data_IF_010514981659
#
_entry.id   IF_010514981659
#
_cell.length_a   1.000
_cell.length_b   1.000
_cell.length_c   1.000
_cell.angle_alpha   90.00
_cell.angle_beta   90.00
_cell.angle_gamma   90.00
#
_symmetry.space_group_name_H-M   'P 1'
#
loop_
_entity.id
_entity.type
_entity.pdbx_description
1 polymer ?
#
# COMPACT_ATOMS: atom_id res chain seq x y z
N UNK A 1 18.58 6.42 -6.10
CA UNK A 1 17.89 7.67 -5.49
C UNK A 1 16.39 7.53 -6.44
N UNK A 2 14.93 7.15 -6.16
CA UNK A 2 13.86 7.43 -6.83
C UNK A 2 13.18 8.72 -6.89
N UNK A 3 13.23 9.13 -7.76
CA UNK A 3 12.68 10.62 -8.02
C UNK A 3 10.89 10.28 -7.31
N UNK A 4 10.24 10.96 -5.95
CA UNK A 4 9.28 10.79 -6.03
C UNK A 4 8.92 12.22 -6.70
N UNK A 5 8.19 11.67 -7.86
CA UNK A 5 7.28 12.68 -8.73
C UNK A 5 6.13 12.82 -8.28
N UNK A 6 6.10 14.22 -7.67
CA UNK A 6 4.85 14.73 -6.94
C UNK A 6 3.51 14.16 -7.73
N UNK A 7 2.49 13.74 -7.59
CA UNK A 7 1.20 13.16 -8.46
C UNK A 7 0.23 14.14 -8.03
N UNK A 8 -0.13 15.29 -8.27
CA UNK A 8 -0.54 16.22 -8.42
C UNK A 8 -2.35 15.80 -9.17
N UNK A 9 -2.98 15.02 -7.60
CA UNK A 9 -4.08 13.89 -8.34
C UNK A 9 -5.66 15.24 -7.78
N UNK A 10 -6.23 15.67 -8.88
CA UNK A 10 -7.56 16.22 -8.45
C UNK A 10 -8.19 14.87 -7.59
N UNK A 11 -8.75 14.84 -6.13
CA UNK A 11 -9.47 14.18 -5.83
C UNK A 11 -10.83 14.32 -5.41
N UNK A 12 -12.06 14.04 -6.58
CA UNK A 12 -13.09 13.87 -6.67
C UNK A 12 -13.83 13.14 -5.46
N UNK A 13 -14.08 13.81 -4.70
CA UNK A 13 -15.14 13.56 -3.21
C UNK A 13 -16.49 13.87 -3.83
N UNK A 14 -17.60 13.00 -2.69
CA UNK A 14 -18.92 13.16 -2.61
C UNK A 14 -18.90 14.44 -2.16
N UNK A 15 -20.18 15.54 -2.24
CA UNK A 15 -20.97 16.34 -1.95
C UNK A 15 -21.12 16.49 -0.04
N UNK A 16 -21.44 15.35 0.27
CA UNK A 16 -21.53 15.27 2.18
C UNK A 16 -20.08 15.36 2.28
N UNK A 17 -19.11 14.79 1.89
CA UNK A 17 -17.75 14.86 2.40
C UNK A 17 -16.85 15.85 2.77
N UNK A 18 -17.24 16.86 1.00
CA UNK A 18 -17.06 17.71 0.97
C UNK A 18 -17.28 19.15 1.94
N UNK A 19 -18.46 19.02 2.26
CA UNK A 19 -19.25 19.73 3.49
C UNK A 19 -18.27 19.41 4.59
N UNK A 20 -18.29 18.37 5.13
CA UNK A 20 -17.80 17.66 6.22
C UNK A 20 -16.61 18.28 6.62
N UNK A 21 -15.57 17.92 5.44
CA UNK A 21 -14.23 18.50 4.99
C UNK A 21 -13.91 19.69 5.63
N UNK A 22 -14.69 20.55 4.61
CA UNK A 22 -14.45 22.17 4.70
C UNK A 22 -15.20 22.63 6.15
N UNK A 23 -15.98 22.18 6.92
CA UNK A 23 -16.41 22.63 8.06
C UNK A 23 -15.16 22.53 9.51
N UNK A 24 -14.84 20.87 9.12
CA UNK A 24 -13.61 20.37 9.80
C UNK A 24 -12.27 21.80 9.83
N UNK A 25 -11.72 21.83 8.42
CA UNK A 25 -11.09 22.74 8.20
C UNK A 25 -11.17 24.12 9.05
N UNK A 26 -12.34 24.70 8.63
CA UNK A 26 -12.95 26.28 9.10
C UNK A 26 -12.50 25.62 10.95
N UNK A 27 -13.03 24.90 11.34
CA UNK A 27 -13.16 24.53 13.06
C UNK A 27 -11.96 25.14 13.29
N UNK A 28 -11.56 23.91 13.00
CA UNK A 28 -9.68 23.45 13.42
C UNK A 28 -8.74 25.04 12.86
N UNK A 29 -8.96 25.51 11.83
CA UNK A 29 -8.47 26.52 11.14
C UNK A 29 -6.90 25.24 10.74
N UNK A 30 -7.30 24.48 9.88
CA UNK A 30 -6.14 23.29 9.14
C UNK A 30 -6.51 23.86 8.29
N UNK A 31 -5.55 23.27 7.07
CA UNK A 31 -5.37 23.34 5.77
C UNK A 31 -5.77 21.85 5.04
N UNK A 32 -7.10 22.13 4.38
CA UNK A 32 -7.49 20.77 3.75
C UNK A 32 -6.53 19.85 2.58
N UNK A 33 -5.50 20.23 2.09
CA UNK A 33 -4.61 19.19 1.72
C UNK A 33 -4.19 18.51 2.85
N UNK A 34 -3.30 19.18 3.57
CA UNK A 34 -2.90 18.39 4.89
C UNK A 34 -3.37 17.31 5.50
N UNK A 35 -5.00 17.38 5.38
CA UNK A 35 -5.69 16.41 5.79
C UNK A 35 -6.20 15.40 5.05
N UNK A 36 -6.27 15.90 3.76
CA UNK A 36 -6.45 14.57 2.69
C UNK A 36 -5.23 13.98 2.42
N UNK A 37 -3.95 14.52 2.32
CA UNK A 37 -2.52 13.75 2.46
C UNK A 37 -2.54 13.06 3.60
N UNK A 38 -2.82 13.41 5.30
CA UNK A 38 -2.61 12.52 6.30
C UNK A 38 -3.71 11.39 6.17
N UNK A 39 -5.18 11.91 5.43
CA UNK A 39 -6.14 10.57 5.73
C UNK A 39 -5.66 9.41 4.84
N UNK A 40 -4.74 10.14 3.43
CA UNK A 40 -4.91 9.20 2.60
C UNK A 40 -3.06 8.12 2.84
N UNK A 41 -2.16 8.63 3.76
CA UNK A 41 -1.15 8.51 4.70
C UNK A 41 -1.65 7.13 5.02
N UNK A 42 -2.38 7.22 6.73
CA UNK A 42 -2.99 6.52 7.38
C UNK A 42 -3.84 5.78 7.02
N UNK A 43 -4.67 5.39 5.62
CA UNK A 43 -5.39 4.46 5.00
C UNK A 43 -4.33 3.50 4.21
N UNK A 44 -3.40 3.78 3.47
CA UNK A 44 -2.50 3.29 2.62
C UNK A 44 -1.73 2.49 3.94
N UNK A 45 -1.38 2.99 5.08
CA UNK A 45 -0.60 2.64 5.85
C UNK A 45 -1.10 1.66 6.87
N UNK A 46 -2.42 1.75 7.11
CA UNK A 46 -2.96 0.62 7.73
C UNK A 46 -3.61 -0.74 6.70
N UNK A 47 -3.88 -0.45 4.96
CA UNK A 47 -3.95 -1.57 4.44
C UNK A 47 -2.39 -1.72 3.78
N UNK A 48 -1.70 -1.23 4.11
CA UNK A 48 -0.65 -2.26 3.32
C UNK A 48 -0.26 -3.27 4.24
N UNK A 49 -0.32 -3.81 5.19
CA UNK A 49 -0.27 -4.69 6.26
C UNK A 49 -0.20 -5.99 5.74
N UNK A 50 -0.87 -6.10 4.20
CA UNK A 50 -1.48 -7.51 3.67
C UNK A 50 -0.26 -8.17 2.89
N UNK A 51 0.73 -6.60 2.19
CA UNK A 51 1.54 -7.34 1.05
C UNK A 51 2.94 -6.94 2.10
N UNK A 52 3.04 -6.56 2.81
CA UNK A 52 3.85 -6.08 3.90
C UNK A 52 4.32 -7.59 4.69
N UNK A 53 3.29 -8.46 5.13
CA UNK A 53 3.10 -9.84 5.55
C UNK A 53 3.57 -10.77 4.56
N UNK A 54 2.79 -10.79 3.57
CA UNK A 54 2.96 -11.51 2.60
C UNK A 54 4.38 -11.42 1.68
N UNK A 55 4.98 -10.09 2.02
CA UNK A 55 6.78 -10.16 1.48
C UNK A 55 7.61 -10.83 2.73
N UNK A 56 7.31 -10.12 3.68
CA UNK A 56 7.67 -10.70 4.84
C UNK A 56 7.53 -12.16 5.12
N UNK A 57 6.82 -12.94 5.04
CA UNK A 57 6.83 -14.30 5.00
C UNK A 57 7.26 -15.23 3.36
N UNK A 58 7.48 -14.67 2.63
CA UNK A 58 7.94 -15.23 1.31
C UNK A 58 9.48 -15.00 1.75
N UNK A 59 10.10 -13.67 2.14
CA UNK A 59 11.39 -13.60 2.52
C UNK A 59 12.13 -14.70 3.80
N UNK A 60 11.21 -14.89 4.77
CA UNK A 60 11.03 -15.84 6.09
C UNK A 60 11.42 -17.53 5.47
N UNK A 61 10.58 -17.66 4.52
CA UNK A 61 10.23 -19.35 3.92
C UNK A 61 11.33 -19.41 2.40
N UNK A 62 12.11 -17.96 2.21
CA UNK A 62 12.79 -18.41 0.79
C UNK A 62 13.80 -19.59 0.71
N UNK A 63 14.56 -19.82 1.60
CA UNK A 63 15.42 -21.09 2.11
C UNK A 63 14.81 -22.14 1.57
N UNK A 64 13.82 -22.26 2.50
CA UNK A 64 13.35 -23.66 2.01
C UNK A 64 12.56 -23.98 1.09
N UNK A 65 11.88 -22.99 0.83
CA UNK A 65 11.23 -22.67 -0.59
C UNK A 65 12.03 -23.24 -1.26
N UNK A 66 13.13 -22.68 -1.64
CA UNK A 66 14.69 -23.18 -2.11
C UNK A 66 14.96 -24.64 -2.72
N UNK A 67 14.99 -24.98 -0.98
CA UNK A 67 15.28 -26.49 -0.74
C UNK A 67 14.48 -27.44 -1.48
N UNK A 68 12.69 -27.20 -1.33
CA UNK A 68 12.17 -27.98 -1.91
C UNK A 68 12.38 -28.21 -3.86
N UNK A 69 11.79 -26.81 -4.55
CA UNK A 69 12.20 -26.75 -5.51
C UNK A 69 13.32 -27.78 -6.02
N UNK A 70 14.39 -27.71 -5.96
CA UNK A 70 15.62 -28.20 -6.12
C UNK A 70 15.21 -29.84 -5.71
N UNK A 71 14.72 -30.71 -4.67
CA UNK A 71 14.59 -31.76 -4.63
C UNK A 71 13.62 -32.30 -5.73
N UNK A 72 12.68 -31.59 -6.14
CA UNK A 72 11.47 -31.72 -7.07
C UNK A 72 11.99 -31.76 -8.32
N UNK A 73 12.88 -30.11 -8.34
CA UNK A 73 13.20 -30.46 -10.21
C UNK A 73 13.61 -31.23 -11.41
N UNK A 74 14.12 -32.69 -10.39
CA UNK A 74 13.77 -33.74 -11.42
C UNK A 74 12.36 -34.71 -11.66
N UNK A 75 11.81 -34.22 -11.25
CA UNK A 75 10.36 -34.55 -11.56
C UNK A 75 9.21 -33.48 -12.50
N UNK A 76 9.72 -32.30 -12.63
CA UNK A 76 9.05 -31.59 -13.58
C UNK A 76 9.66 -31.48 -14.92
N UNK A 77 11.30 -32.02 -15.19
CA UNK A 77 12.10 -32.24 -15.97
C UNK A 77 11.72 -33.88 -16.74
N UNK A 78 10.74 -34.47 -16.08
CA UNK A 78 10.07 -35.75 -16.74
C UNK A 78 9.18 -35.47 -17.38
N UNK A 79 8.49 -34.08 -17.45
CA UNK A 79 7.13 -34.13 -17.72
C UNK A 79 7.07 -33.05 -18.97
N UNK A 80 8.04 -32.08 -19.39
CA UNK A 80 8.52 -31.72 -20.48
C UNK A 80 8.99 -33.06 -21.49
#
# INVERSE_FOLDING_TARGET
MALMTEMNSSVMTGHDLQEALSQYCEFYNVDPETVVDQALDNFLSEHNQVVVSLVRGYAEMAALNAEICQEYSGCEAKID
#
